data_IF_936999764577
#
_entry.id   IF_936999764577
#
_cell.length_a   1.000
_cell.length_b   1.000
_cell.length_c   1.000
_cell.angle_alpha   90.00
_cell.angle_beta   90.00
_cell.angle_gamma   90.00
#
_symmetry.space_group_name_H-M   'P 1'
#
loop_
_entity.id
_entity.type
_entity.pdbx_description
1 polymer ?
#
# COMPACT_ATOMS: atom_id res chain seq x y z
N UNK A 1 -7.18 -1.10 14.37
CA UNK A 1 -5.88 -0.68 13.92
C UNK A 1 -5.45 -0.39 12.67
N UNK A 2 -5.61 0.33 12.08
CA UNK A 2 -4.69 0.78 10.45
C UNK A 2 -3.32 0.21 9.94
N UNK A 3 -3.34 -1.01 9.50
CA UNK A 3 -1.23 -0.43 9.16
C UNK A 3 -1.42 -0.66 7.51
N UNK A 4 -0.51 -0.08 7.06
CA UNK A 4 0.12 -0.18 5.68
C UNK A 4 0.75 -0.39 5.60
N UNK A 5 0.93 -1.71 4.67
CA UNK A 5 1.86 -2.71 4.74
C UNK A 5 2.67 -2.51 3.07
N UNK A 6 3.90 -2.37 3.08
CA UNK A 6 4.46 -2.27 1.70
C UNK A 6 5.31 -3.33 1.49
N UNK A 7 5.62 -4.20 0.39
CA UNK A 7 6.73 -4.91 -0.31
C UNK A 7 7.42 -4.43 -1.33
N UNK A 8 8.71 -4.13 -1.40
CA UNK A 8 9.53 -3.90 -2.66
C UNK A 8 10.43 -4.55 -2.72
N UNK A 9 10.66 -6.04 -1.83
CA UNK A 9 11.36 -6.75 -2.04
C UNK A 9 11.72 -7.42 -3.53
N UNK A 10 11.07 -7.37 -4.59
CA UNK A 10 11.10 -8.38 -5.94
C UNK A 10 10.79 -7.24 -6.64
N UNK A 11 10.74 -7.51 -8.47
CA UNK A 11 10.97 -6.74 -9.42
C UNK A 11 9.31 -6.15 -9.47
N UNK A 12 8.79 -7.05 -7.83
CA UNK A 12 6.93 -6.26 -8.20
C UNK A 12 7.23 -5.45 -6.73
N UNK A 13 6.16 -4.61 -6.82
CA UNK A 13 6.14 -3.77 -5.44
C UNK A 13 4.34 -4.10 -5.44
N UNK A 14 3.79 -4.31 -4.12
CA UNK A 14 2.72 -4.14 -3.26
C UNK A 14 2.55 -3.65 -2.55
N UNK A 15 1.45 -2.72 -2.44
CA UNK A 15 0.89 -2.05 -0.89
C UNK A 15 -0.60 -2.77 -0.57
N UNK A 16 -0.77 -3.00 0.98
CA UNK A 16 -1.80 -3.04 1.69
C UNK A 16 -2.19 -2.50 2.33
N UNK A 17 -3.65 -1.94 2.93
CA UNK A 17 -3.87 -1.44 4.04
C UNK A 17 -5.15 -2.62 4.67
N UNK A 18 -4.86 -3.39 6.16
CA UNK A 18 -5.53 -3.82 6.85
C UNK A 18 -5.92 -3.22 7.92
N UNK A 19 -7.32 -3.37 8.67
CA UNK A 19 -7.60 -3.05 10.13
C UNK A 19 -7.36 -3.82 11.12
N UNK A 20 -6.44 -4.78 10.75
CA UNK A 20 -5.86 -5.77 11.73
C UNK A 20 -7.15 -7.06 11.96
N UNK A 21 -8.54 -7.03 11.31
CA UNK A 21 -9.53 -8.44 11.15
C UNK A 21 -9.29 -8.30 9.42
N UNK A 22 -9.64 -7.70 8.56
CA UNK A 22 -9.43 -7.07 7.37
C UNK A 22 -8.78 -6.66 6.37
N UNK A 23 -8.60 -7.28 5.53
CA UNK A 23 -7.54 -6.50 4.22
C UNK A 23 -8.45 -5.18 3.65
N UNK A 24 -7.99 -4.02 3.72
CA UNK A 24 -9.16 -3.08 3.26
C UNK A 24 -8.85 -2.46 1.52
N UNK A 25 -7.79 -2.96 1.15
CA UNK A 25 -7.30 -3.33 -0.21
C UNK A 25 -5.93 -3.23 -0.50
N UNK A 26 -5.81 -3.94 -1.30
CA UNK A 26 -4.24 -4.59 -1.81
C UNK A 26 -4.28 -3.71 -3.27
N UNK A 27 -2.86 -3.88 -3.65
CA UNK A 27 -2.35 -3.21 -4.55
C UNK A 27 -0.95 -3.92 -5.00
N UNK A 28 -1.27 -4.44 -6.18
CA UNK A 28 0.24 -5.22 -6.59
C UNK A 28 0.85 -4.42 -8.24
N UNK A 29 1.55 -4.35 -8.55
CA UNK A 29 2.57 -4.21 -9.60
C UNK A 29 3.88 -4.88 -10.32
N UNK A 30 3.41 -5.55 -11.08
CA UNK A 30 4.78 -5.99 -11.58
C UNK A 30 5.25 -6.02 -12.66
N UNK A 31 5.61 -4.44 -12.99
CA UNK A 31 5.94 -4.11 -14.27
C UNK A 31 7.50 -3.95 -14.49
N UNK A 32 8.44 -4.55 -13.29
CA UNK A 32 9.66 -4.43 -14.01
C UNK A 32 10.30 -3.04 -13.84
N UNK A 33 9.69 -1.94 -13.35
CA UNK A 33 10.42 -0.48 -13.94
C UNK A 33 9.92 0.25 -13.11
N UNK A 34 11.14 1.18 -12.36
CA UNK A 34 11.12 2.56 -11.28
C UNK A 34 9.97 2.11 -9.99
N UNK A 35 11.09 1.47 -8.70
CA UNK A 35 10.73 1.29 -8.07
C UNK A 35 9.72 2.78 -6.92
N UNK A 36 10.25 3.80 -7.61
CA UNK A 36 10.11 4.85 -6.47
C UNK A 36 8.53 5.86 -7.54
N UNK A 37 8.76 5.88 -8.53
CA UNK A 37 8.36 6.61 -9.46
C UNK A 37 6.67 6.18 -9.60
N UNK A 38 6.18 4.60 -9.53
CA UNK A 38 5.31 3.93 -9.63
C UNK A 38 4.19 3.96 -7.56
N UNK A 39 4.97 3.59 -7.06
CA UNK A 39 5.10 3.11 -5.66
C UNK A 39 3.89 4.42 -4.98
N UNK A 40 4.13 5.72 -4.69
CA UNK A 40 3.69 6.71 -4.57
C UNK A 40 2.42 6.82 -4.93
N UNK A 41 1.81 6.93 -6.25
CA UNK A 41 0.56 6.75 -6.81
C UNK A 41 -0.40 5.74 -6.75
N UNK A 42 0.32 4.12 -6.52
CA UNK A 42 -0.10 2.86 -5.55
C UNK A 42 -0.92 3.26 -4.39
N UNK A 43 -0.23 4.07 -3.51
CA UNK A 43 -0.71 4.11 -1.96
C UNK A 43 -1.60 5.45 -2.20
N UNK A 44 -1.61 6.24 -3.04
CA UNK A 44 -2.39 7.34 -2.99
C UNK A 44 -3.49 6.93 -3.47
N UNK A 45 -3.57 6.09 -4.33
CA UNK A 45 -5.08 4.93 -5.06
C UNK A 45 -5.50 4.19 -4.19
N UNK A 46 -4.62 3.79 -3.15
CA UNK A 46 -4.79 2.47 -2.31
C UNK A 46 -5.83 3.09 -1.11
N UNK A 47 -5.21 4.27 -0.60
CA UNK A 47 -5.72 5.30 0.26
C UNK A 47 -7.04 5.64 -0.27
N UNK A 48 -7.75 6.37 -1.41
CA UNK A 48 -8.32 6.93 -1.94
C UNK A 48 -9.99 5.78 -2.35
N UNK A 49 -9.08 4.44 -2.44
CA UNK A 49 -10.04 3.18 -2.96
C UNK A 49 -10.63 2.58 -1.24
N UNK A 50 -9.49 2.41 -0.41
CA UNK A 50 -10.29 2.41 0.79
C UNK A 50 -10.88 3.72 1.37
N UNK A 51 -10.68 4.99 1.03
CA UNK A 51 -11.59 5.73 2.00
C UNK A 51 -10.82 6.17 3.23
N UNK A 52 -9.34 5.93 3.06
CA UNK A 52 -8.46 5.74 4.55
C UNK A 52 -7.86 7.11 4.39
N UNK A 53 -7.79 8.11 5.76
CA UNK A 53 -6.58 9.04 5.14
C UNK A 53 -5.17 8.60 5.61
N UNK A 54 -4.18 9.02 5.24
CA UNK A 54 -2.50 8.97 5.96
C UNK A 54 -2.23 9.01 7.24
N UNK A 55 -3.24 10.08 7.97
CA UNK A 55 -3.42 10.28 9.73
C UNK A 55 -3.82 9.30 10.46
N UNK A 56 -4.79 8.27 9.67
CA UNK A 56 -5.76 7.45 10.23
C UNK A 56 -4.85 5.98 10.45
N UNK A 57 -3.64 5.97 9.64
CA UNK A 57 -2.77 4.93 9.40
C UNK A 57 -1.63 5.14 10.85
N UNK A 58 -1.87 4.06 11.56
CA UNK A 58 -1.28 3.64 12.81
C UNK A 58 0.34 2.98 12.60
N UNK A 59 0.11 2.74 11.69
CA UNK A 59 1.36 1.51 11.48
C UNK A 59 2.00 1.27 10.29
N UNK A 60 3.09 1.18 9.64
CA UNK A 60 3.28 1.02 8.68
C UNK A 60 5.12 -0.27 8.68
N UNK A 61 4.43 -1.12 7.47
CA UNK A 61 5.78 -2.16 7.95
C UNK A 61 5.97 -2.60 6.62
N UNK A 62 7.07 -2.41 6.06
CA UNK A 62 7.79 -2.20 4.40
C UNK A 62 8.76 -3.20 4.90
#
# INVERSE_FOLDING_TARGET
>A
MKILGIDSSARSASAAITDGEKVLGCFYTNTGLTHSQTLMPMIESLLKNANVRLDDIDLIAV
#
